data_IF_875789240545
#
_entry.id   IF_875789240545
#
_cell.length_a   1.000
_cell.length_b   1.000
_cell.length_c   1.000
_cell.angle_alpha   90.00
_cell.angle_beta   90.00
_cell.angle_gamma   90.00
#
_symmetry.space_group_name_H-M   'P 1'
#
loop_
_entity.id
_entity.type
_entity.pdbx_description
1 polymer ?
#
# COMPACT_ATOMS: atom_id res chain seq x y z
N UNK A 1 -14.23 -19.38 9.71
CA UNK A 1 -13.70 -18.51 8.46
C UNK A 1 -12.49 -18.05 8.59
N UNK A 2 -11.63 -18.08 7.39
CA UNK A 2 -10.02 -18.01 7.07
C UNK A 2 -9.98 -17.04 5.97
N UNK A 3 -9.49 -15.93 6.17
CA UNK A 3 -9.03 -15.06 5.33
C UNK A 3 -7.88 -14.93 4.91
N UNK A 4 -7.81 -14.85 3.66
CA UNK A 4 -6.34 -14.99 2.33
C UNK A 4 -6.07 -14.00 1.45
N UNK A 5 -5.29 -13.61 1.23
CA UNK A 5 -5.12 -12.96 -0.02
C UNK A 5 -4.93 -13.53 -1.28
N UNK A 6 -5.54 -13.66 -2.11
CA UNK A 6 -5.15 -14.45 -3.38
C UNK A 6 -4.32 -13.84 -4.57
N UNK A 7 -3.28 -14.89 -5.00
CA UNK A 7 -2.02 -14.48 -6.25
C UNK A 7 -1.39 -12.99 -5.11
N UNK A 8 -0.88 -13.15 -3.95
CA UNK A 8 -0.09 -12.31 -3.44
C UNK A 8 1.17 -11.43 -4.09
N UNK A 9 1.15 -10.36 -4.25
CA UNK A 9 2.44 -9.53 -5.27
C UNK A 9 3.56 -9.50 -4.44
N UNK A 10 4.59 -10.21 -5.50
CA UNK A 10 6.05 -9.85 -4.55
C UNK A 10 6.19 -8.25 -4.05
N UNK A 11 6.95 -8.38 -3.02
CA UNK A 11 7.47 -7.13 -2.29
C UNK A 11 6.46 -6.25 -1.66
N UNK A 12 5.16 -6.94 -1.93
CA UNK A 12 3.67 -6.28 -0.74
C UNK A 12 3.79 -7.08 -0.06
N UNK A 13 2.85 -6.63 1.24
CA UNK A 13 2.74 -7.12 2.22
C UNK A 13 1.18 -6.92 2.53
N UNK A 14 0.40 -7.84 2.98
CA UNK A 14 -0.68 -8.24 3.43
C UNK A 14 -0.94 -8.53 4.63
N UNK A 15 -1.84 -8.01 5.59
CA UNK A 15 -2.48 -8.26 6.86
C UNK A 15 -3.78 -8.10 7.10
N UNK A 16 -4.74 -9.10 7.11
CA UNK A 16 -5.99 -8.50 8.38
C UNK A 16 -5.61 -8.26 9.55
N UNK A 17 -6.75 -7.75 10.13
CA UNK A 17 -6.55 -7.90 11.72
C UNK A 17 -7.02 -8.91 12.55
N UNK A 18 -7.52 -9.77 11.70
CA UNK A 18 -7.99 -11.16 12.23
C UNK A 18 -8.15 -11.91 10.87
N UNK A 19 -7.24 -12.84 10.95
CA UNK A 19 -7.28 -13.66 9.74
C UNK A 19 -8.33 -14.89 9.46
N UNK A 20 -8.67 -15.67 11.26
CA UNK A 20 -9.42 -16.86 11.36
C UNK A 20 -10.31 -16.49 12.35
N UNK A 21 -11.13 -16.48 12.14
CA UNK A 21 -12.29 -15.95 12.83
C UNK A 21 -13.90 -16.96 12.64
N UNK A 22 -14.46 -17.50 13.94
CA UNK A 22 -16.01 -18.10 13.69
C UNK A 22 -16.95 -16.75 13.64
N UNK A 23 -17.91 -17.17 12.25
CA UNK A 23 -19.20 -16.40 12.54
C UNK A 23 -20.42 -17.44 13.23
N UNK A 24 -21.69 -16.47 13.85
CA UNK A 24 -22.58 -17.54 14.04
C UNK A 24 -23.52 -17.57 12.70
N UNK A 25 -23.99 -18.58 12.80
CA UNK A 25 -25.36 -18.39 11.69
C UNK A 25 -25.97 -17.18 11.80
N UNK A 26 -25.91 -16.62 10.83
CA UNK A 26 -26.62 -15.48 9.57
C UNK A 26 -25.86 -14.04 10.84
N UNK A 27 -24.83 -14.63 11.60
CA UNK A 27 -23.60 -13.32 11.91
C UNK A 27 -22.84 -12.45 11.05
N UNK A 28 -22.61 -11.67 11.32
CA UNK A 28 -21.89 -10.96 10.32
C UNK A 28 -20.31 -9.99 11.37
N UNK A 29 -19.44 -9.73 10.89
CA UNK A 29 -17.67 -9.53 11.22
C UNK A 29 -17.39 -8.44 10.29
N UNK A 30 -17.22 -7.28 10.58
CA UNK A 30 -15.52 -6.67 10.17
C UNK A 30 -14.47 -6.54 10.24
N UNK A 31 -13.58 -6.52 9.63
CA UNK A 31 -12.39 -7.19 9.58
C UNK A 31 -11.89 -5.55 8.51
N UNK A 32 -10.06 -5.29 9.17
CA UNK A 32 -9.73 -4.46 8.38
C UNK A 32 -8.14 -5.07 8.14
N UNK A 33 -8.45 -4.86 6.42
CA UNK A 33 -6.67 -5.19 5.64
C UNK A 33 -6.46 -4.16 5.30
N UNK A 34 -4.70 -4.19 5.90
CA UNK A 34 -3.99 -3.40 5.98
C UNK A 34 -2.92 -3.84 4.37
N UNK A 35 -2.69 -2.84 3.72
CA UNK A 35 -1.73 -3.38 2.59
C UNK A 35 -0.28 -2.48 2.45
N UNK A 36 0.84 -3.16 2.32
CA UNK A 36 2.06 -1.98 2.41
C UNK A 36 2.39 -2.30 1.28
N UNK A 37 2.47 -1.23 0.13
CA UNK A 37 3.14 -1.52 -0.88
C UNK A 37 4.64 -1.72 -1.09
N UNK A 38 5.05 -1.86 -2.25
CA UNK A 38 6.79 -2.05 -2.23
C UNK A 38 7.31 -0.68 -2.73
N UNK A 39 8.49 -0.56 -1.85
CA UNK A 39 8.76 0.70 -2.03
C UNK A 39 9.41 1.04 -3.28
N UNK A 40 9.50 0.23 -4.54
CA UNK A 40 9.86 0.16 -5.81
C UNK A 40 8.61 0.18 -6.78
N UNK A 41 7.39 0.21 -5.94
CA UNK A 41 6.56 0.08 -6.99
C UNK A 41 5.97 1.45 -7.89
N UNK A 42 6.22 1.15 -9.15
CA UNK A 42 5.98 1.93 -10.19
C UNK A 42 4.04 3.05 -9.50
N UNK A 43 4.27 3.67 -10.26
CA UNK A 43 2.99 4.32 -10.00
C UNK A 43 1.91 3.65 -11.44
N UNK A 44 0.59 3.09 -10.61
CA UNK A 44 -0.67 2.18 -11.58
C UNK A 44 -1.72 2.37 -10.76
N UNK A 45 -2.54 1.17 -11.37
CA UNK A 45 -3.49 1.06 -10.20
C UNK A 45 -3.21 -0.61 -10.36
N UNK A 46 -3.79 -0.98 -9.03
CA UNK A 46 -2.95 -2.61 -8.47
C UNK A 46 -4.72 -3.34 -8.26
N UNK A 47 -4.70 -3.98 -8.33
CA UNK A 47 -6.26 -5.08 -7.89
C UNK A 47 -5.40 -5.79 -7.07
N UNK A 48 -6.18 -6.24 -5.77
CA UNK A 48 -5.77 -7.14 -5.05
C UNK A 48 -7.01 -7.89 -4.56
N UNK A 49 -7.16 -9.61 -4.35
CA UNK A 49 -8.16 -10.30 -4.29
C UNK A 49 -8.35 -10.32 -3.10
N UNK A 50 -9.47 -10.57 -2.14
CA UNK A 50 -9.15 -11.06 -0.68
C UNK A 50 -10.32 -12.73 -1.09
N UNK A 51 -9.75 -13.89 -0.28
CA UNK A 51 -10.66 -14.81 -0.38
C UNK A 51 -11.28 -14.90 1.03
N UNK A 52 -12.55 -15.04 1.54
CA UNK A 52 -13.41 -15.55 2.64
C UNK A 52 -13.65 -17.10 2.38
N UNK A 53 -12.85 -18.22 3.28
CA UNK A 53 -13.26 -19.65 3.63
C UNK A 53 -13.94 -19.88 4.15
N UNK A 54 -14.86 -20.59 4.66
CA UNK A 54 -15.82 -20.73 5.30
C UNK A 54 -16.64 -22.31 5.82
N UNK A 55 -16.79 -23.12 6.60
CA UNK A 55 -17.17 -24.30 6.94
C UNK A 55 -18.66 -23.69 7.44
N UNK A 56 -19.72 -24.28 7.39
CA UNK A 56 -20.74 -24.69 7.50
C UNK A 56 -21.88 -25.77 7.56
N UNK A 57 -22.08 -26.44 8.38
CA UNK A 57 -22.34 -28.05 8.52
C UNK A 57 -21.80 -29.12 7.68
N UNK A 58 -20.94 -29.01 7.84
CA UNK A 58 -19.35 -29.74 6.55
C UNK A 58 -18.99 -29.10 5.10
N UNK A 59 -20.21 -28.13 4.77
CA UNK A 59 -19.79 -27.82 3.48
C UNK A 59 -18.71 -26.30 3.40
N UNK A 60 -17.85 -26.43 2.51
CA UNK A 60 -17.19 -25.20 2.57
C UNK A 60 -17.55 -24.41 1.47
N UNK A 61 -17.67 -23.18 2.00
CA UNK A 61 -18.09 -22.00 1.70
C UNK A 61 -17.00 -20.68 1.05
N UNK A 62 -17.28 -20.43 0.18
CA UNK A 62 -15.96 -19.33 -0.63
C UNK A 62 -16.62 -18.08 -0.80
N UNK A 63 -16.40 -17.69 -0.73
CA UNK A 63 -16.31 -15.78 -1.43
C UNK A 63 -15.17 -14.96 -1.71
N UNK A 64 -15.31 -14.77 -2.64
CA UNK A 64 -14.27 -14.13 -3.48
C UNK A 64 -14.48 -12.23 -3.17
N UNK A 65 -13.91 -11.84 -2.63
CA UNK A 65 -14.17 -9.74 -2.32
C UNK A 65 -12.94 -9.02 -3.37
N UNK A 66 -13.17 -8.57 -4.39
CA UNK A 66 -12.53 -7.67 -5.52
C UNK A 66 -12.43 -6.30 -4.37
N UNK A 67 -10.88 -5.87 -4.28
CA UNK A 67 -10.87 -4.38 -3.65
C UNK A 67 -9.51 -3.87 -4.80
N UNK A 68 -9.76 -2.50 -4.88
CA UNK A 68 -8.93 -1.16 -5.70
C UNK A 68 -7.97 -1.09 -4.59
N UNK A 69 -6.89 -0.96 -5.03
CA UNK A 69 -5.82 0.26 -4.02
C UNK A 69 -5.17 1.18 -5.06
N UNK A 70 -5.71 2.86 -5.55
CA UNK A 70 -4.65 3.29 -6.52
C UNK A 70 -3.79 3.71 -5.48
N UNK A 71 -2.33 3.23 -6.28
CA UNK A 71 -1.48 3.64 -5.12
C UNK A 71 -0.96 5.08 -6.17
N UNK A 72 -0.80 6.28 -5.97
CA UNK A 72 -0.61 7.52 -6.40
C UNK A 72 0.80 7.98 -5.72
N UNK A 73 2.11 7.88 -6.52
CA UNK A 73 3.56 8.57 -5.96
C UNK A 73 3.12 9.50 -6.76
N UNK A 74 2.91 10.63 -5.14
CA UNK A 74 3.34 11.92 -5.13
C UNK A 74 5.01 11.94 -5.54
N UNK A 75 5.52 12.01 -7.14
CA UNK A 75 7.08 12.76 -6.79
C UNK A 75 7.21 13.60 -5.49
N UNK A 76 7.75 13.11 -4.76
CA UNK A 76 8.56 14.22 -3.65
C UNK A 76 9.29 14.92 -4.22
N UNK A 77 8.77 16.49 -4.56
CA UNK A 77 9.76 17.50 -4.92
C UNK A 77 11.08 17.37 -4.57
N UNK A 78 12.21 17.80 -5.66
CA UNK A 78 13.55 17.95 -5.77
C UNK A 78 13.69 19.15 -5.49
N UNK A 79 13.05 19.59 -4.27
CA UNK A 79 13.04 20.93 -3.08
C UNK A 79 14.50 21.24 -2.64
N UNK A 80 15.22 20.27 -2.49
CA UNK A 80 16.65 20.75 -2.20
C UNK A 80 17.76 21.26 -3.27
N UNK A 81 17.01 20.99 -4.58
CA UNK A 81 18.53 21.58 -5.43
C UNK A 81 18.46 22.94 -5.76
N UNK A 82 17.06 23.42 -5.22
CA UNK A 82 16.84 25.20 -6.06
C UNK A 82 17.88 25.52 -4.45
N UNK A 83 17.71 25.77 -3.25
CA UNK A 83 18.11 26.52 -2.48
C UNK A 83 19.65 26.58 -2.61
N UNK A 84 20.27 25.55 -2.85
CA UNK A 84 22.03 25.12 -2.94
C UNK A 84 22.16 26.04 -4.02
N UNK A 85 22.14 25.57 -5.12
CA UNK A 85 22.38 26.70 -6.22
C UNK A 85 22.05 27.53 -6.29
N UNK A 86 21.18 28.49 -5.34
CA UNK A 86 21.04 30.21 -5.06
C UNK A 86 21.65 30.25 -3.98
N UNK A 87 22.31 29.36 -3.36
CA UNK A 87 23.14 29.97 -1.72
C UNK A 87 24.64 29.68 -3.13
N UNK A 88 24.99 29.19 -3.41
CA UNK A 88 26.09 28.96 -4.21
C UNK A 88 26.39 30.03 -5.54
N UNK A 89 25.35 30.20 -6.09
CA UNK A 89 25.34 31.47 -7.23
C UNK A 89 25.44 32.46 -6.32
N UNK A 90 25.18 32.83 -5.36
CA UNK A 90 25.69 34.14 -4.70
C UNK A 90 26.74 34.43 -3.91
N UNK A 91 27.21 33.26 -3.10
CA UNK A 91 28.71 33.20 -2.62
C UNK A 91 29.63 33.44 -3.27
N UNK A 92 29.51 32.98 -4.57
CA UNK A 92 30.22 33.22 -5.98
C UNK A 92 30.25 34.27 -7.05
N UNK A 93 29.01 35.25 -6.82
CA UNK A 93 29.05 36.30 -7.41
C UNK A 93 29.86 37.52 -5.94
N UNK A 94 29.47 37.34 -4.93
CA UNK A 94 30.12 38.16 -3.75
C UNK A 94 31.85 37.88 -3.76
N UNK A 95 32.49 36.81 -4.04
CA UNK A 95 33.76 36.15 -3.51
C UNK A 95 33.94 37.09 -5.13
N UNK A 96 33.51 37.16 -6.23
CA UNK A 96 34.40 37.87 -7.51
C UNK A 96 34.31 39.38 -7.48
N UNK A 97 33.70 39.59 -6.45
CA UNK A 97 33.50 41.27 -6.21
C UNK A 97 34.93 41.81 -5.45
N UNK A 98 35.99 40.62 -4.47
CA UNK A 98 36.78 40.65 -4.12
C UNK A 98 38.39 40.91 -4.64
N UNK A 99 38.29 40.02 -5.75
CA UNK A 99 39.40 40.36 -6.33
C UNK A 99 39.21 41.29 -7.31
#
# INVERSE_FOLDING_TARGET
MHLSVTDPRSGWSYTFSENDFNLSLFGSKTVEMLITVAPDASSGDYYHDAKAEGKVFGITVEETIYTNVLTKVTPEFSTIAIPVVAILGLVFLFNRRKY
#
